data_IF_851080203865
#
_entry.id   IF_851080203865
#
_cell.length_a   1.000
_cell.length_b   1.000
_cell.length_c   1.000
_cell.angle_alpha   90.00
_cell.angle_beta   90.00
_cell.angle_gamma   90.00
#
_symmetry.space_group_name_H-M   'P 1'
#
loop_
_entity.id
_entity.type
_entity.pdbx_description
1 polymer ?
#
# COMPACT_ATOMS: atom_id res chain seq x y z
N UNK A 1 -24.04 67.96 -20.22
CA UNK A 1 -23.86 65.67 -20.35
C UNK A 1 -23.57 65.58 -18.66
N UNK A 2 -24.45 65.05 -18.12
CA UNK A 2 -24.50 65.13 -16.61
C UNK A 2 -23.45 64.33 -16.34
N UNK A 3 -22.17 64.14 -15.50
CA UNK A 3 -21.00 63.24 -15.26
C UNK A 3 -21.72 62.17 -14.31
N UNK A 4 -21.75 60.83 -14.85
CA UNK A 4 -21.90 60.01 -14.08
C UNK A 4 -21.25 59.50 -13.40
N UNK A 5 -21.71 59.65 -11.88
CA UNK A 5 -20.73 59.36 -10.71
C UNK A 5 -20.75 58.25 -11.01
N UNK A 6 -19.59 56.95 -11.20
CA UNK A 6 -19.49 55.58 -11.44
C UNK A 6 -19.44 55.35 -9.45
N UNK A 7 -20.10 54.59 -9.20
CA UNK A 7 -20.61 54.32 -7.82
C UNK A 7 -18.62 53.25 -7.88
N UNK A 8 -17.67 53.18 -6.67
CA UNK A 8 -16.81 52.50 -6.86
C UNK A 8 -18.24 50.77 -6.03
N UNK A 9 -17.65 49.85 -7.46
CA UNK A 9 -18.00 48.46 -7.02
C UNK A 9 -17.86 48.26 -5.83
N UNK A 10 -18.67 47.60 -5.27
CA UNK A 10 -18.49 47.09 -3.86
C UNK A 10 -17.22 46.02 -3.86
N UNK A 11 -16.19 46.06 -3.01
CA UNK A 11 -15.23 45.02 -2.86
C UNK A 11 -15.43 44.19 -2.26
N UNK A 12 -15.49 43.48 -3.20
CA UNK A 12 -15.82 42.00 -2.99
C UNK A 12 -14.83 41.48 -2.15
N UNK A 13 -15.41 41.15 -0.87
CA UNK A 13 -14.51 40.89 0.38
C UNK A 13 -13.97 39.20 -0.17
N UNK A 14 -13.02 39.10 -1.40
CA UNK A 14 -12.62 37.81 -1.32
C UNK A 14 -12.07 36.98 -0.35
N UNK A 15 -13.06 35.76 -0.17
CA UNK A 15 -12.23 34.89 0.77
C UNK A 15 -11.30 33.96 0.61
N UNK A 16 -10.49 33.64 1.16
CA UNK A 16 -9.19 33.13 0.66
C UNK A 16 -9.65 31.52 0.77
N UNK A 17 -8.54 30.97 -0.21
CA UNK A 17 -8.81 29.99 -0.62
C UNK A 17 -8.23 28.83 1.20
N UNK A 18 -9.33 27.87 1.23
CA UNK A 18 -8.90 26.82 2.13
C UNK A 18 -7.49 25.86 1.68
N UNK A 19 -6.56 25.64 3.08
CA UNK A 19 -5.60 25.42 3.07
C UNK A 19 -5.53 23.88 2.33
N UNK A 20 -5.15 22.85 2.24
CA UNK A 20 -3.86 23.54 0.57
C UNK A 20 -4.52 23.50 0.06
N UNK A 21 -4.05 24.50 -1.15
CA UNK A 21 -4.02 24.93 -2.66
C UNK A 21 -2.79 25.30 -3.21
N UNK A 22 -2.83 24.87 -4.33
CA UNK A 22 -1.15 24.76 -5.21
C UNK A 22 -1.39 25.18 -6.75
N UNK A 23 -0.49 26.03 -7.28
CA UNK A 23 -0.79 25.92 -8.86
C UNK A 23 -0.57 24.98 -9.39
N UNK A 24 -1.38 24.75 -10.57
CA UNK A 24 -0.89 23.68 -10.99
C UNK A 24 0.43 23.43 -12.17
N UNK A 25 1.09 24.56 -12.04
CA UNK A 25 2.08 24.61 -13.37
C UNK A 25 3.28 24.31 -12.47
N UNK A 26 3.44 25.26 -11.46
CA UNK A 26 4.65 24.94 -10.47
C UNK A 26 5.04 24.78 -8.86
N UNK A 27 3.28 24.20 -8.56
CA UNK A 27 2.95 23.80 -7.60
C UNK A 27 3.26 24.35 -6.01
N UNK A 28 3.69 25.62 -6.71
CA UNK A 28 3.33 26.85 -5.46
C UNK A 28 2.18 27.19 -4.40
N UNK A 29 2.43 26.92 -2.99
CA UNK A 29 0.90 27.18 -2.33
C UNK A 29 0.72 28.27 -2.35
N UNK A 30 -0.75 28.48 -3.13
CA UNK A 30 -1.52 30.08 -3.45
C UNK A 30 -2.80 29.76 -2.44
N UNK A 31 -2.46 29.17 -1.53
CA UNK A 31 -3.76 29.13 -0.07
C UNK A 31 -3.61 30.91 0.76
N UNK A 32 -2.94 31.11 0.70
CA UNK A 32 -2.78 32.79 1.20
C UNK A 32 -2.56 33.60 0.63
N UNK A 33 -2.60 33.63 -0.48
CA UNK A 33 -2.22 34.77 -1.87
C UNK A 33 -3.41 35.64 -1.50
N UNK A 34 -3.19 37.00 -1.68
CA UNK A 34 -4.10 38.11 -1.71
C UNK A 34 -4.77 38.11 -3.37
N UNK A 35 -3.73 37.82 -4.40
CA UNK A 35 -3.75 37.97 -5.47
C UNK A 35 -4.16 36.68 -6.61
N UNK A 36 -5.11 36.51 -7.64
CA UNK A 36 -5.15 35.76 -8.14
C UNK A 36 -4.69 34.98 -9.19
N UNK A 37 -3.41 35.07 -8.82
CA UNK A 37 -1.98 34.86 -9.85
C UNK A 37 -1.02 34.07 -9.07
N UNK A 38 -0.39 32.81 -9.58
CA UNK A 38 0.76 32.60 -8.70
C UNK A 38 1.79 33.50 -9.06
N UNK A 39 2.96 34.00 -7.95
CA UNK A 39 4.04 34.55 -7.83
C UNK A 39 4.86 34.28 -8.86
N UNK A 40 5.48 33.36 -8.72
CA UNK A 40 6.04 32.32 -9.40
C UNK A 40 5.90 32.41 -11.04
N UNK A 41 5.17 31.49 -11.17
CA UNK A 41 4.76 31.42 -13.08
C UNK A 41 4.02 32.34 -13.18
N UNK A 42 2.79 33.29 -12.85
CA UNK A 42 2.27 34.06 -13.64
C UNK A 42 0.98 33.90 -13.91
N UNK A 43 0.58 32.45 -14.18
CA UNK A 43 -0.40 31.67 -14.33
C UNK A 43 -2.08 32.34 -13.16
N UNK A 44 -3.09 32.72 -13.44
CA UNK A 44 -4.04 33.14 -13.09
C UNK A 44 -4.96 31.48 -12.29
N UNK A 45 -5.42 31.86 -11.43
CA UNK A 45 -6.22 30.68 -10.77
C UNK A 45 -7.16 31.90 -10.08
N UNK A 46 -8.68 30.56 -10.44
CA UNK A 46 -10.02 31.11 -9.90
C UNK A 46 -10.15 30.66 -8.31
N UNK A 47 -10.03 31.19 -7.57
CA UNK A 47 -10.70 30.62 -6.13
C UNK A 47 -11.72 29.64 -5.99
N UNK A 48 -13.13 29.67 -7.09
CA UNK A 48 -14.01 29.27 -6.78
C UNK A 48 -14.26 28.19 -7.70
N UNK A 49 -13.45 28.20 -8.77
CA UNK A 49 -13.05 26.98 -9.62
C UNK A 49 -11.53 25.97 -9.37
N UNK A 50 -12.62 24.48 -8.49
CA UNK A 50 -11.07 24.12 -8.04
C UNK A 50 -10.35 23.00 -8.83
N UNK A 51 -11.13 23.40 -10.35
CA UNK A 51 -10.16 23.33 -11.74
C UNK A 51 -8.80 23.67 -11.54
N UNK A 52 -8.83 24.83 -11.42
CA UNK A 52 -7.60 25.99 -11.37
C UNK A 52 -6.47 25.48 -10.65
N UNK A 53 -6.23 24.80 -9.18
CA UNK A 53 -5.21 24.91 -8.62
C UNK A 53 -5.59 23.27 -8.56
N UNK A 54 -4.55 22.96 -7.40
CA UNK A 54 -4.37 21.00 -6.66
C UNK A 54 -5.00 21.58 -5.29
N UNK A 55 -6.32 21.01 -5.19
CA UNK A 55 -6.54 20.57 -3.89
C UNK A 55 -6.00 19.12 -3.70
N UNK A 56 -4.39 19.08 -3.06
CA UNK A 56 -4.32 17.67 -2.77
C UNK A 56 -4.67 18.01 -0.89
N UNK A 57 -5.45 17.18 -0.53
CA UNK A 57 -6.32 17.07 0.69
C UNK A 57 -5.19 16.74 1.41
N UNK A 58 -4.11 17.05 2.34
CA UNK A 58 -3.16 15.92 2.53
C UNK A 58 -3.40 14.67 3.38
N UNK A 59 -4.66 14.87 4.07
CA UNK A 59 -5.60 13.19 4.41
C UNK A 59 -5.77 12.59 3.28
N UNK A 60 -6.04 12.73 2.21
CA UNK A 60 -6.23 12.17 1.24
C UNK A 60 -5.14 10.89 1.00
N UNK A 61 -4.24 11.77 0.35
CA UNK A 61 -2.35 11.04 0.45
C UNK A 61 -1.93 10.48 1.54
N UNK A 62 -2.19 11.08 3.23
CA UNK A 62 -2.22 9.92 4.06
C UNK A 62 -2.84 8.64 4.09
N UNK A 63 -4.30 8.71 3.84
CA UNK A 63 -5.10 7.59 3.62
C UNK A 63 -4.62 6.59 2.43
N UNK A 64 -4.54 6.99 1.31
CA UNK A 64 -4.02 6.18 0.70
C UNK A 64 -2.82 5.63 0.64
N UNK A 65 -1.82 6.17 0.90
CA UNK A 65 -0.57 5.60 2.10
C UNK A 65 -0.68 4.20 3.12
N UNK A 66 -1.75 4.46 3.82
CA UNK A 66 -2.18 3.62 4.48
C UNK A 66 -2.62 2.89 3.95
N UNK A 67 -3.71 2.68 3.28
CA UNK A 67 -4.55 1.91 2.48
C UNK A 67 -3.64 0.86 1.58
N UNK A 68 -2.44 1.75 1.04
CA UNK A 68 -1.96 0.64 0.27
C UNK A 68 -0.28 0.11 1.20
N UNK A 69 -0.41 0.14 2.37
CA UNK A 69 0.83 -0.03 3.19
C UNK A 69 0.39 -1.70 3.69
N UNK A 70 -1.14 -1.32 4.05
CA UNK A 70 -2.14 -2.34 4.72
C UNK A 70 -2.36 -3.31 3.13
N UNK A 71 -2.91 -2.61 2.37
CA UNK A 71 -2.90 -4.07 1.22
C UNK A 71 -1.80 -4.49 0.97
N UNK A 72 -0.56 -4.13 1.11
CA UNK A 72 1.07 -5.02 0.91
C UNK A 72 1.25 -5.88 2.01
N UNK A 73 0.67 -5.26 3.45
CA UNK A 73 0.64 -6.45 4.67
C UNK A 73 0.32 -7.28 4.49
N UNK A 74 -0.68 -7.31 4.19
CA UNK A 74 -2.19 -8.68 3.46
C UNK A 74 -1.75 -8.97 3.03
N UNK A 75 -1.31 -8.70 1.44
CA UNK A 75 -1.01 -9.52 0.79
C UNK A 75 0.60 -10.37 0.95
N UNK A 76 1.35 -9.58 1.77
CA UNK A 76 2.82 -10.76 2.10
C UNK A 76 1.93 -11.70 3.38
N UNK A 77 1.29 -11.56 4.47
CA UNK A 77 1.15 -12.59 5.14
C UNK A 77 0.47 -13.49 4.75
N UNK A 78 -0.42 -12.84 3.50
CA UNK A 78 -1.43 -14.16 2.85
C UNK A 78 -0.24 -15.34 2.31
N UNK A 79 0.93 -14.50 1.83
CA UNK A 79 2.18 -15.04 0.41
C UNK A 79 2.62 -15.98 1.35
N UNK A 80 3.61 -15.59 2.51
CA UNK A 80 4.27 -16.34 3.33
C UNK A 80 4.40 -17.70 3.62
N UNK A 81 2.78 -18.25 4.21
CA UNK A 81 2.54 -19.34 4.83
C UNK A 81 1.55 -20.37 3.22
N UNK A 82 1.62 -19.72 2.32
CA UNK A 82 1.37 -20.25 0.96
C UNK A 82 2.80 -20.66 0.59
N UNK A 83 4.26 -20.31 0.21
CA UNK A 83 5.15 -20.41 0.12
C UNK A 83 5.97 -21.23 1.57
N UNK A 84 5.64 -21.18 2.51
CA UNK A 84 6.48 -22.26 3.62
C UNK A 84 5.59 -23.78 3.30
N UNK A 85 4.69 -23.36 3.24
CA UNK A 85 3.85 -25.07 3.37
C UNK A 85 4.19 -25.85 1.59
N UNK A 86 4.47 -25.21 0.81
CA UNK A 86 4.74 -25.27 -1.07
C UNK A 86 6.44 -25.84 -0.27
N UNK A 87 7.11 -25.19 0.54
CA UNK A 87 8.97 -25.47 0.53
C UNK A 87 9.05 -27.11 1.52
N UNK A 88 7.60 -26.73 2.65
CA UNK A 88 7.29 -28.33 2.99
C UNK A 88 7.24 -29.32 2.27
N UNK A 89 6.15 -29.43 2.08
CA UNK A 89 5.66 -30.31 0.71
C UNK A 89 7.18 -31.24 0.02
N UNK A 90 8.13 -30.00 -0.55
CA UNK A 90 9.22 -30.43 -1.68
C UNK A 90 9.90 -31.17 -0.47
N UNK A 91 10.50 -30.73 1.21
CA UNK A 91 11.34 -31.15 1.80
C UNK A 91 11.14 -33.10 1.95
N UNK A 92 9.23 -32.77 2.13
CA UNK A 92 8.24 -34.01 2.91
C UNK A 92 8.55 -34.68 1.32
N UNK A 93 8.68 -34.62 0.16
CA UNK A 93 8.94 -35.56 -0.87
C UNK A 93 10.25 -36.06 -0.90
N UNK A 94 11.40 -35.41 -0.87
CA UNK A 94 12.57 -35.37 -0.77
C UNK A 94 13.03 -36.60 0.34
N UNK A 95 12.26 -36.13 1.54
CA UNK A 95 13.05 -37.25 2.54
C UNK A 95 12.22 -38.63 2.79
N UNK A 96 10.45 -38.59 2.03
CA UNK A 96 10.34 -39.64 1.99
C UNK A 96 11.11 -40.32 0.74
N UNK A 97 11.38 -39.88 0.07
CA UNK A 97 12.44 -41.03 -1.04
C UNK A 97 13.68 -41.48 -0.63
N UNK A 98 14.39 -40.61 0.19
CA UNK A 98 15.74 -40.94 1.00
C UNK A 98 14.94 -42.24 2.05
N UNK A 99 14.00 -41.90 2.98
CA UNK A 99 13.53 -42.66 3.36
C UNK A 99 13.42 -44.50 2.97
N UNK A 100 12.54 -44.27 1.68
CA UNK A 100 12.14 -45.23 0.93
C UNK A 100 13.63 -46.36 0.77
N UNK A 101 14.59 -45.35 0.36
CA UNK A 101 15.89 -46.08 -0.58
C UNK A 101 16.41 -46.47 0.81
N UNK A 102 16.20 -45.88 2.33
CA UNK A 102 17.08 -46.26 3.31
C UNK A 102 16.15 -47.20 3.90
N UNK A 103 15.04 -47.50 4.14
CA UNK A 103 14.30 -49.01 4.51
C UNK A 103 14.44 -50.34 3.58
N UNK A 104 14.85 -49.83 2.34
CA UNK A 104 14.89 -50.69 1.30
C UNK A 104 16.51 -51.71 1.55
N UNK A 105 17.27 -50.90 2.30
CA UNK A 105 18.67 -51.48 2.55
C UNK A 105 18.78 -52.00 3.67
N UNK A 106 18.84 -53.38 3.53
CA UNK A 106 19.19 -54.24 4.47
C UNK A 106 20.21 -53.99 5.51
N UNK A 107 21.38 -53.50 5.22
CA UNK A 107 22.33 -53.21 6.31
C UNK A 107 22.37 -51.63 6.71
N UNK A 108 21.24 -50.77 6.29
CA UNK A 108 20.95 -49.63 7.01
C UNK A 108 21.24 -49.21 8.24
N UNK A 109 21.89 -48.72 9.13
CA UNK A 109 21.63 -48.75 10.59
C UNK A 109 21.49 -48.02 11.50
N UNK A 110 20.49 -46.83 10.82
CA UNK A 110 19.87 -45.95 11.07
C UNK A 110 18.44 -45.88 10.96
N UNK A 111 18.03 -46.70 11.08
CA UNK A 111 16.57 -47.15 9.94
C UNK A 111 15.25 -46.15 11.06
N UNK A 112 15.64 -45.95 11.63
CA UNK A 112 15.00 -44.94 12.84
C UNK A 112 14.69 -43.47 12.37
N UNK A 113 16.04 -42.87 11.80
CA UNK A 113 15.94 -41.68 11.39
C UNK A 113 14.99 -41.37 10.15
N UNK A 114 15.74 -42.43 9.46
CA UNK A 114 14.67 -42.80 8.11
C UNK A 114 12.82 -42.56 8.19
N UNK A 115 12.24 -42.64 9.73
CA UNK A 115 11.14 -42.82 9.68
C UNK A 115 10.90 -41.89 10.57
N UNK A 116 11.30 -40.89 11.74
CA UNK A 116 11.37 -40.14 12.31
C UNK A 116 11.13 -38.43 11.91
N UNK A 117 12.31 -38.48 10.82
CA UNK A 117 12.50 -37.12 9.89
C UNK A 117 11.11 -37.40 9.05
N UNK A 118 10.88 -37.67 8.48
CA UNK A 118 9.80 -37.46 7.71
C UNK A 118 8.45 -37.06 8.62
N UNK A 119 8.23 -38.27 9.86
CA UNK A 119 6.72 -37.67 10.11
C UNK A 119 7.00 -36.24 10.96
N UNK A 120 8.13 -36.08 11.69
CA UNK A 120 8.09 -34.78 12.05
C UNK A 120 8.52 -33.32 10.77
N UNK A 121 8.60 -33.46 10.12
CA UNK A 121 8.33 -32.71 8.92
C UNK A 121 6.99 -32.64 8.67
N UNK A 122 6.10 -34.22 8.76
CA UNK A 122 4.45 -34.18 8.20
C UNK A 122 3.83 -33.05 9.11
N UNK A 123 4.40 -33.23 10.59
CA UNK A 123 3.58 -32.60 11.75
C UNK A 123 4.03 -30.96 11.82
N UNK A 124 5.31 -30.73 11.27
CA UNK A 124 5.25 -29.20 11.02
C UNK A 124 4.28 -29.09 9.78
N UNK A 125 4.42 -29.41 8.54
CA UNK A 125 3.39 -29.15 7.82
C UNK A 125 1.93 -29.06 7.62
N UNK A 126 1.44 -30.48 8.69
CA UNK A 126 -0.25 -29.94 9.15
C UNK A 126 -0.83 -28.37 9.89
N UNK A 127 0.21 -28.32 10.72
CA UNK A 127 0.53 -27.22 11.26
C UNK A 127 0.52 -26.05 10.95
N UNK A 128 0.87 -26.01 9.62
CA UNK A 128 1.35 -24.30 8.78
C UNK A 128 -0.13 -24.73 8.02
N UNK A 129 -0.54 -25.67 7.51
CA UNK A 129 -1.89 -25.99 6.60
C UNK A 129 -3.40 -25.78 7.68
N UNK A 130 -3.22 -26.01 8.95
CA UNK A 130 -4.31 -26.00 9.82
C UNK A 130 -4.24 -24.30 10.06
N UNK A 131 -3.27 -23.44 10.15
CA UNK A 131 -2.95 -22.10 10.33
C UNK A 131 -3.51 -21.52 9.10
N UNK A 132 -3.40 -21.85 7.41
CA UNK A 132 -3.49 -21.78 6.55
C UNK A 132 -5.78 -21.69 6.06
N UNK A 133 -5.58 -22.82 6.91
CA UNK A 133 -7.39 -23.39 7.00
C UNK A 133 -8.17 -22.24 8.27
N UNK A 134 -7.63 -22.09 8.99
CA UNK A 134 -8.32 -21.05 9.81
C UNK A 134 -8.26 -19.89 10.04
N UNK A 135 -7.13 -19.14 9.21
CA UNK A 135 -6.80 -17.31 8.43
C UNK A 135 -7.62 -16.93 7.41
N UNK A 136 -7.83 -18.20 6.43
CA UNK A 136 -8.69 -17.77 5.32
C UNK A 136 -10.40 -18.10 5.42
#
# INVERSE_FOLDING_TARGET
>A
MPDAKLEPLPQLKLKPLKPPAFCLSCKYNIAYLSEFRCPECGRSFDPTDYRTYLDEDPEVLRYNTILLNCTVISFFAFLFPIIGTLINLLLLSITIKVAAKAISDKNYKHKYLAITVPTLIAIFSTRDIFLIIFYL
#
